data_IF_557006540215
#
_entry.id   IF_557006540215
#
_cell.length_a   1.000
_cell.length_b   1.000
_cell.length_c   1.000
_cell.angle_alpha   90.00
_cell.angle_beta   90.00
_cell.angle_gamma   90.00
#
_symmetry.space_group_name_H-M   'P 1'
#
loop_
_entity.id
_entity.type
_entity.pdbx_description
1 polymer ?
#
# COMPACT_ATOMS: atom_id res chain seq x y z
N UNK A 1 -5.10 -2.84 -16.05
CA UNK A 1 -3.33 -2.37 -16.06
C UNK A 1 -3.08 -1.75 -15.24
N UNK A 2 -3.59 -0.37 -14.96
CA UNK A 2 -2.78 0.07 -13.35
C UNK A 2 -2.70 -0.65 -12.17
N UNK A 3 -3.65 -1.48 -11.94
CA UNK A 3 -3.72 -2.57 -10.44
C UNK A 3 -2.59 -3.21 -10.47
N UNK A 4 -2.30 -3.59 -11.41
CA UNK A 4 -0.85 -4.33 -11.76
C UNK A 4 0.87 -3.77 -11.43
N UNK A 5 0.52 -2.57 -11.94
CA UNK A 5 1.68 -1.63 -11.40
C UNK A 5 1.86 -1.12 -10.07
N UNK A 6 0.92 -0.69 -9.56
CA UNK A 6 0.96 -0.87 -8.18
C UNK A 6 1.34 -2.18 -7.43
N UNK A 7 0.86 -2.75 -8.01
CA UNK A 7 1.47 -4.20 -7.03
C UNK A 7 2.64 -4.51 -6.94
N UNK A 8 2.84 -4.52 -8.19
CA UNK A 8 4.40 -4.48 -8.45
C UNK A 8 5.24 -3.56 -7.74
N UNK A 9 4.89 -2.24 -7.58
CA UNK A 9 5.59 -1.17 -6.93
C UNK A 9 5.45 -1.57 -5.53
N UNK A 10 4.36 -1.87 -4.51
CA UNK A 10 4.44 -2.37 -3.17
C UNK A 10 5.15 -4.06 -3.27
N UNK A 11 5.62 -4.36 -3.98
CA UNK A 11 5.84 -5.87 -3.96
C UNK A 11 7.44 -5.58 -3.75
N UNK A 12 7.96 -4.34 -4.27
CA UNK A 12 9.55 -4.00 -4.23
C UNK A 12 9.45 -3.01 -3.70
N UNK A 13 10.82 -3.29 -2.48
CA UNK A 13 11.07 -2.71 -0.72
C UNK A 13 11.40 -1.37 -1.61
N UNK A 14 12.26 -1.13 -2.51
CA UNK A 14 12.84 0.21 -3.17
C UNK A 14 11.07 1.54 -3.16
N UNK A 15 10.27 0.77 -3.96
CA UNK A 15 8.75 1.07 -4.00
C UNK A 15 7.69 2.04 -2.79
N UNK A 16 8.01 0.28 -2.42
CA UNK A 16 7.12 1.34 -0.65
C UNK A 16 8.25 1.92 0.05
N UNK A 17 9.74 2.37 0.36
CA UNK A 17 10.56 3.33 1.28
C UNK A 17 9.84 4.51 0.25
N UNK A 18 9.83 4.56 -1.43
CA UNK A 18 9.36 5.58 -2.12
C UNK A 18 8.16 6.18 -1.49
N UNK A 19 7.28 5.40 -1.59
CA UNK A 19 5.74 5.66 -1.08
C UNK A 19 5.73 6.16 0.35
N UNK A 20 6.68 5.66 1.16
CA UNK A 20 6.77 6.11 2.58
C UNK A 20 7.17 7.70 2.49
N UNK A 21 8.36 8.02 2.09
CA UNK A 21 8.64 9.28 2.08
C UNK A 21 7.87 10.57 2.60
N UNK A 22 6.63 10.62 1.72
CA UNK A 22 5.70 11.94 2.12
C UNK A 22 4.48 11.04 2.31
N UNK A 23 3.71 12.00 3.28
CA UNK A 23 2.13 11.83 3.34
C UNK A 23 1.20 11.67 2.26
N UNK A 24 1.71 12.07 1.22
CA UNK A 24 0.43 12.75 0.22
C UNK A 24 1.11 11.13 -0.66
N UNK A 25 1.95 10.99 -1.40
CA UNK A 25 2.47 9.36 -1.77
C UNK A 25 1.64 7.96 -1.04
N UNK A 26 1.62 8.41 0.03
CA UNK A 26 1.46 7.28 1.32
C UNK A 26 -0.77 6.95 1.08
N UNK A 27 -0.74 8.49 1.03
CA UNK A 27 -2.64 8.44 0.56
C UNK A 27 -3.00 8.14 -0.91
N UNK A 28 -2.90 8.84 -1.48
CA UNK A 28 -2.66 8.47 -2.83
C UNK A 28 -2.91 6.51 -3.22
N UNK A 29 -1.28 6.21 -2.18
CA UNK A 29 -1.90 4.49 -2.69
C UNK A 29 -2.72 3.73 -1.57
N UNK A 30 -2.73 4.16 -0.44
CA UNK A 30 -4.09 3.88 0.58
C UNK A 30 -4.94 3.50 -0.38
N UNK A 31 -5.64 4.89 -1.35
CA UNK A 31 -6.95 4.98 -1.72
C UNK A 31 -7.06 4.41 -3.08
N UNK A 32 -6.22 3.89 -3.64
CA UNK A 32 -6.06 3.11 -4.70
C UNK A 32 -6.06 1.48 -4.09
N UNK A 33 -5.71 1.23 -3.00
CA UNK A 33 -5.72 -0.12 -2.28
C UNK A 33 -7.38 -0.28 -2.20
N UNK A 34 -7.90 0.64 -1.59
CA UNK A 34 -9.16 0.79 -1.36
C UNK A 34 -10.17 0.86 -2.23
N UNK A 35 -10.25 1.31 -3.42
CA UNK A 35 -10.58 0.96 -4.56
C UNK A 35 -10.29 -0.42 -4.99
N UNK A 36 -9.31 -1.33 -4.87
CA UNK A 36 -9.11 -2.76 -5.04
C UNK A 36 -9.79 -3.18 -4.32
N UNK A 37 -9.90 -3.32 -2.88
CA UNK A 37 -10.79 -3.73 -2.27
C UNK A 37 -12.42 -3.98 -2.21
N UNK A 38 -12.81 -2.80 -3.09
CA UNK A 38 -13.86 -2.30 -3.27
C UNK A 38 -14.27 -3.39 -4.11
N UNK A 39 -13.71 -3.18 -5.56
CA UNK A 39 -13.59 -3.99 -6.95
C UNK A 39 -13.58 -5.23 -6.14
N UNK A 40 -12.83 -5.95 -5.36
CA UNK A 40 -12.95 -7.04 -4.82
C UNK A 40 -14.24 -7.53 -3.80
N UNK A 41 -15.17 -6.60 -3.96
CA UNK A 41 -16.28 -7.09 -3.21
C UNK A 41 -17.37 -7.25 -4.40
N UNK A 42 -17.40 -7.03 -5.47
CA UNK A 42 -18.30 -7.12 -7.02
C UNK A 42 -17.53 -8.51 -7.80
N UNK A 43 -16.10 -8.32 -7.15
CA UNK A 43 -15.45 -9.77 -8.36
C UNK A 43 -14.80 -10.43 -7.14
N UNK A 44 -14.89 -11.19 -6.34
CA UNK A 44 -14.08 -12.06 -5.52
C UNK A 44 -12.83 -13.06 -5.95
N UNK A 45 -11.81 -12.62 -5.85
CA UNK A 45 -10.57 -13.12 -5.99
C UNK A 45 -9.60 -13.36 -4.75
N UNK A 46 -9.48 -14.67 -4.61
CA UNK A 46 -8.55 -15.18 -3.21
C UNK A 46 -7.33 -14.69 -3.57
N UNK A 47 -6.69 -14.77 -4.80
CA UNK A 47 -5.06 -14.40 -5.14
C UNK A 47 -5.18 -12.44 -5.26
N UNK A 48 -5.53 -12.11 -5.45
CA UNK A 48 -5.99 -10.61 -5.60
C UNK A 48 -5.61 -10.09 -3.85
N UNK A 49 -7.05 -10.63 -2.82
CA UNK A 49 -7.32 -10.37 -1.55
C UNK A 49 -6.18 -10.69 -0.88
N UNK A 50 -5.09 -12.11 -1.02
CA UNK A 50 -4.12 -12.08 -0.19
C UNK A 50 -2.73 -11.17 -0.90
N UNK A 51 -2.69 -10.68 -2.00
CA UNK A 51 -1.93 -9.78 -2.15
C UNK A 51 -1.98 -8.56 -1.65
N UNK A 52 -3.12 -7.86 -1.54
CA UNK A 52 -4.07 -6.76 -0.75
C UNK A 52 -3.68 -7.02 0.76
N UNK A 53 -4.03 -7.91 1.14
CA UNK A 53 -3.22 -8.35 2.53
C UNK A 53 -2.01 -7.57 2.79
N UNK A 54 -1.39 -8.33 2.05
CA UNK A 54 0.20 -8.39 2.66
C UNK A 54 0.70 -7.09 2.06
N UNK A 55 0.19 -6.05 1.32
CA UNK A 55 0.55 -5.08 0.75
C UNK A 55 0.04 -3.73 2.01
N UNK A 56 -1.22 -4.09 2.85
CA UNK A 56 -1.38 -3.22 3.68
C UNK A 56 -0.45 -3.56 4.88
N UNK A 57 0.00 -4.95 5.04
CA UNK A 57 1.12 -5.35 6.21
C UNK A 57 2.35 -4.56 6.38
N UNK A 58 2.85 -4.88 4.97
CA UNK A 58 4.27 -4.02 4.69
C UNK A 58 3.88 -2.63 4.54
N UNK A 59 2.52 -1.94 4.17
CA UNK A 59 2.55 -0.42 4.59
C UNK A 59 2.50 -0.19 6.23
N UNK A 60 2.07 -0.91 7.06
CA UNK A 60 1.94 -0.67 8.57
C UNK A 60 3.32 -0.50 8.77
N UNK A 61 4.25 -1.92 8.39
CA UNK A 61 5.53 -2.11 9.28
C UNK A 61 6.16 -0.74 9.05
N UNK A 62 6.24 -0.30 7.55
CA UNK A 62 6.72 0.89 7.53
C UNK A 62 5.97 2.38 7.96
N UNK A 63 5.21 2.39 8.13
CA UNK A 63 4.11 3.47 8.75
C UNK A 63 4.56 4.18 10.36
N UNK A 64 5.18 2.41 11.34
CA UNK A 64 5.90 2.80 12.42
C UNK A 64 7.45 3.38 12.13
N UNK A 65 8.22 3.09 11.42
CA UNK A 65 9.12 4.23 10.83
C UNK A 65 8.91 5.95 10.71
N UNK A 66 7.51 6.00 9.84
CA UNK A 66 7.06 7.45 9.56
C UNK A 66 6.77 8.33 10.93
N UNK A 67 6.29 7.31 12.05
CA UNK A 67 5.56 7.89 13.60
C UNK A 67 6.48 7.95 14.12
N UNK A 68 7.88 7.24 14.40
CA UNK A 68 9.24 7.47 14.89
C UNK A 68 9.89 8.32 14.70
N UNK A 69 10.07 9.20 13.60
CA UNK A 69 10.30 9.99 12.66
C UNK A 69 9.57 11.45 13.03
N UNK A 70 8.14 11.20 13.51
CA UNK A 70 7.37 12.87 13.82
C UNK A 70 7.40 12.43 15.39
N UNK A 71 7.58 11.24 16.41
CA UNK A 71 7.57 11.73 17.44
C UNK A 71 9.17 12.30 17.82
N UNK A 72 10.24 12.51 16.88
CA UNK A 72 11.45 13.59 17.35
C UNK A 72 11.56 14.63 17.19
N UNK A 73 10.31 15.66 17.23
CA UNK A 73 10.34 16.73 17.31
C UNK A 73 9.31 17.56 18.24
#
# INVERSE_FOLDING_TARGET
VATFIVQKILLDDLGLDYICTTAERFFAVGRVLGNMVAALAEAPSSRLLKHIIRCYLRLSDNLRFVSTIATSC
#
